data_IF_706955554531
#
_entry.id   IF_706955554531
#
_cell.length_a   1.000
_cell.length_b   1.000
_cell.length_c   1.000
_cell.angle_alpha   90.00
_cell.angle_beta   90.00
_cell.angle_gamma   90.00
#
_symmetry.space_group_name_H-M   'P 1'
#
loop_
_entity.id
_entity.type
_entity.pdbx_description
1 polymer ?
#
# COMPACT_ATOMS: atom_id res chain seq x y z
N UNK A 1 -23.10 -9.14 -2.43
CA UNK A 1 -21.58 -9.68 -2.73
C UNK A 1 -20.99 -9.08 -1.77
N UNK A 2 -19.48 -9.67 -0.76
CA UNK A 2 -18.92 -9.55 0.02
C UNK A 2 -19.07 -7.77 0.18
N UNK A 3 -19.77 -7.54 1.73
CA UNK A 3 -19.50 -6.34 2.14
C UNK A 3 -18.21 -6.86 3.70
N UNK A 4 -17.12 -6.81 3.22
CA UNK A 4 -16.29 -6.48 4.70
C UNK A 4 -16.34 -5.19 5.46
N UNK A 5 -17.21 -5.26 6.38
CA UNK A 5 -17.08 -4.89 7.40
C UNK A 5 -16.03 -5.09 8.49
N UNK A 6 -15.59 -4.02 9.27
CA UNK A 6 -14.59 -4.01 9.55
C UNK A 6 -13.12 -2.71 9.38
N UNK A 7 -12.77 -2.38 10.53
CA UNK A 7 -11.75 -1.54 10.65
C UNK A 7 -10.65 -2.01 10.05
N UNK A 8 -10.66 -1.61 8.62
CA UNK A 8 -9.37 -2.14 7.69
C UNK A 8 -8.47 -1.31 7.98
N UNK A 9 -7.09 -1.26 8.42
CA UNK A 9 -6.24 -0.62 8.77
C UNK A 9 -5.78 -0.07 7.17
N UNK A 10 -6.07 1.66 7.05
CA UNK A 10 -5.19 2.43 5.79
C UNK A 10 -4.22 2.27 5.41
N UNK A 11 -3.35 1.10 5.79
CA UNK A 11 -2.40 1.07 5.38
C UNK A 11 -1.94 0.49 4.07
N UNK A 12 -1.52 0.90 2.89
CA UNK A 12 -1.31 0.25 1.68
C UNK A 12 0.70 0.02 1.84
N UNK A 13 0.62 -1.20 1.82
CA UNK A 13 2.12 -1.96 1.62
C UNK A 13 2.17 -2.45 0.27
N UNK A 14 2.95 -1.63 -0.65
CA UNK A 14 3.29 -2.07 -2.04
C UNK A 14 3.61 -3.65 -1.98
N UNK A 15 4.31 -4.54 -1.07
CA UNK A 15 4.47 -5.57 -1.39
C UNK A 15 3.51 -6.44 -0.57
N UNK A 16 2.10 -5.84 -0.73
CA UNK A 16 0.97 -6.71 -0.73
C UNK A 16 -0.34 -6.19 -1.41
N UNK A 17 -0.09 -5.81 -2.40
CA UNK A 17 -1.24 -5.52 -3.84
C UNK A 17 -0.87 -6.09 -4.95
N UNK A 18 -2.65 -6.52 -5.43
CA UNK A 18 -2.51 -6.79 -6.73
C UNK A 18 -3.74 -6.19 -7.53
N UNK A 19 -3.37 -5.65 -8.26
CA UNK A 19 -4.77 -5.13 -9.18
C UNK A 19 -4.58 -5.93 -11.03
N UNK A 20 -5.91 -5.70 -11.70
CA UNK A 20 -5.74 -6.64 -13.10
C UNK A 20 -5.27 -5.18 -13.96
N UNK A 21 -4.32 -5.43 -15.14
CA UNK A 21 -3.31 -4.63 -15.54
C UNK A 21 -4.48 -3.81 -16.62
N UNK A 22 -5.33 -4.18 -16.87
CA UNK A 22 -6.32 -2.87 -17.47
C UNK A 22 -6.79 -1.81 -16.58
N UNK A 23 -6.84 -1.97 -15.25
CA UNK A 23 -7.38 -0.97 -14.43
C UNK A 23 -5.73 -0.02 -14.24
N UNK A 24 -4.44 -0.82 -13.60
CA UNK A 24 -3.19 0.50 -14.28
C UNK A 24 -3.08 0.63 -14.66
N UNK A 25 -3.48 0.47 -16.75
CA UNK A 25 -3.34 1.57 -17.37
C UNK A 25 -3.99 2.26 -17.47
N UNK A 26 -5.41 2.00 -17.10
CA UNK A 26 -6.47 3.27 -17.07
C UNK A 26 -6.06 4.95 -16.22
N UNK A 27 -5.72 4.07 -14.98
CA UNK A 27 -4.85 5.50 -14.43
C UNK A 27 -3.94 6.21 -14.48
N UNK A 28 -3.00 5.58 -15.59
CA UNK A 28 -2.18 6.16 -15.66
C UNK A 28 -0.50 5.62 -15.41
N UNK A 29 -0.84 4.29 -15.10
CA UNK A 29 0.38 3.17 -13.96
C UNK A 29 1.14 4.33 -12.94
N UNK A 30 2.00 3.76 -12.34
CA UNK A 30 2.82 4.30 -11.37
C UNK A 30 3.52 5.30 -11.55
N UNK A 31 3.49 6.28 -11.02
CA UNK A 31 4.61 7.62 -10.41
C UNK A 31 5.99 7.37 -10.54
N UNK A 32 6.56 7.99 -11.31
CA UNK A 32 8.06 8.00 -10.70
C UNK A 32 8.09 8.55 -9.33
N UNK A 33 7.47 8.59 -8.22
CA UNK A 33 7.62 9.36 -6.49
C UNK A 33 8.49 8.69 -6.07
N UNK A 34 9.65 9.17 -5.08
CA UNK A 34 10.44 8.66 -4.12
C UNK A 34 10.10 7.78 -3.30
N UNK A 35 9.02 7.91 -2.71
CA UNK A 35 8.09 6.87 -1.74
C UNK A 35 6.59 7.14 -2.00
N UNK A 36 5.89 6.26 -1.55
CA UNK A 36 4.09 6.40 -1.66
C UNK A 36 3.74 6.56 -3.13
N UNK A 37 4.30 5.61 -4.14
CA UNK A 37 3.57 5.26 -5.46
C UNK A 37 2.74 4.43 -5.29
N UNK A 38 2.59 3.39 -4.45
CA UNK A 38 1.20 2.77 -4.38
C UNK A 38 0.41 3.28 -3.46
N UNK A 39 0.44 4.13 -2.20
CA UNK A 39 -0.96 4.89 -1.77
C UNK A 39 -0.85 5.82 -2.98
N UNK A 40 -0.42 6.41 -3.64
CA UNK A 40 -0.94 7.48 -5.05
C UNK A 40 -1.47 6.50 -5.71
N UNK A 41 -1.09 5.41 -6.27
CA UNK A 41 -1.94 4.39 -6.81
C UNK A 41 -3.18 3.74 -6.51
N UNK A 42 -3.84 3.32 -5.23
CA UNK A 42 -4.35 3.38 -5.26
C UNK A 42 -6.03 4.39 -4.54
N UNK A 43 -5.07 5.48 -4.49
CA UNK A 43 -6.00 6.89 -4.18
C UNK A 43 -6.72 7.27 -5.92
N UNK A 44 -6.21 6.83 -6.86
CA UNK A 44 -6.11 7.18 -8.21
C UNK A 44 -7.28 5.97 -8.39
N UNK A 45 -7.14 4.80 -7.83
CA UNK A 45 -8.03 3.89 -8.27
C UNK A 45 -9.29 4.46 -7.57
N UNK A 46 -9.51 4.60 -6.44
CA UNK A 46 -10.07 5.26 -5.78
C UNK A 46 -11.43 5.86 -6.23
N UNK A 47 -10.20 7.32 -7.16
CA UNK A 47 -11.30 8.56 -7.43
C UNK A 47 -11.64 8.18 -8.88
N UNK A 48 -10.90 6.92 -9.26
CA UNK A 48 -11.72 6.26 -10.72
C UNK A 48 -12.90 5.23 -10.23
N UNK A 49 -13.43 5.22 -9.19
CA UNK A 49 -14.62 4.95 -8.67
C UNK A 49 -14.33 2.95 -8.83
N UNK A 50 -13.28 2.64 -8.72
CA UNK A 50 -12.77 0.94 -8.73
C UNK A 50 -13.36 0.22 -7.43
N UNK A 51 -13.21 -0.74 -7.52
CA UNK A 51 -13.43 -1.58 -6.68
C UNK A 51 -12.36 -2.26 -5.89
N UNK A 52 -12.16 -1.50 -5.07
CA UNK A 52 -11.00 -2.13 -3.88
C UNK A 52 -11.71 -3.45 -2.64
N UNK A 53 -10.98 -4.46 -2.55
CA UNK A 53 -10.78 -5.19 -1.64
C UNK A 53 -10.17 -5.03 -0.78
N UNK A 54 -10.01 -5.02 0.12
CA UNK A 54 -9.37 -5.34 1.76
C UNK A 54 -9.17 -6.73 2.64
N UNK A 55 -8.40 -7.14 2.23
CA UNK A 55 -8.30 -8.95 3.46
C UNK A 55 -7.63 -8.30 4.21
N UNK A 56 -7.69 -9.06 5.56
CA UNK A 56 -6.86 -8.59 6.49
C UNK A 56 -6.19 -10.34 6.53
N UNK A 57 -6.73 -11.32 5.95
CA UNK A 57 -5.81 -12.44 5.80
C UNK A 57 -5.33 -12.73 4.68
N UNK A 58 -5.00 -11.89 3.94
CA UNK A 58 -3.70 -11.53 2.89
C UNK A 58 -2.74 -10.74 3.76
N UNK A 59 -1.87 -11.74 4.23
CA UNK A 59 -0.93 -11.20 4.88
C UNK A 59 0.63 -11.83 4.40
N UNK A 60 1.36 -10.66 4.06
CA UNK A 60 2.68 -11.14 3.46
C UNK A 60 3.89 -10.49 4.49
N UNK A 61 5.26 -11.50 5.12
CA UNK A 61 5.85 -11.55 5.48
C UNK A 61 6.78 -10.40 4.81
N UNK A 62 7.18 -9.20 5.56
CA UNK A 62 8.13 -8.69 5.06
C UNK A 62 9.50 -8.42 5.63
N UNK A 63 10.66 -7.91 4.99
CA UNK A 63 11.67 -7.49 5.47
C UNK A 63 11.72 -6.49 6.59
N UNK A 64 12.15 -6.86 8.18
CA UNK A 64 12.51 -6.01 8.98
C UNK A 64 13.78 -5.01 9.07
N UNK A 65 14.53 -4.75 7.89
CA UNK A 65 15.04 -4.05 7.10
C UNK A 65 15.25 -2.62 7.78
N UNK A 66 15.99 -2.09 8.54
CA UNK A 66 15.71 -0.83 8.99
C UNK A 66 16.73 0.07 8.42
N UNK A 67 17.09 -0.27 7.06
CA UNK A 67 18.12 0.32 5.63
C UNK A 67 17.05 0.06 4.68
N UNK A 68 16.73 1.72 4.08
CA UNK A 68 16.13 1.75 3.38
C UNK A 68 15.93 2.66 2.48
N UNK A 69 15.25 2.56 1.10
CA UNK A 69 16.19 3.66 0.18
C UNK A 69 14.87 5.01 -0.30
N UNK A 70 13.34 4.41 -0.02
CA UNK A 70 12.61 5.38 0.15
C UNK A 70 12.83 5.85 1.78
N UNK A 71 12.47 7.23 1.65
CA UNK A 71 12.45 8.01 2.74
C UNK A 71 11.09 8.40 3.05
N UNK A 72 10.68 7.90 4.69
CA UNK A 72 9.70 8.00 4.86
C UNK A 72 8.73 6.53 4.82
N UNK A 73 9.66 5.65 3.63
CA UNK A 73 9.13 4.45 3.68
C UNK A 73 9.48 3.23 4.74
N UNK A 74 8.34 2.04 4.49
CA UNK A 74 8.72 0.86 5.94
C UNK A 74 9.84 0.84 6.55
N UNK A 75 11.37 1.03 6.27
CA UNK A 75 12.27 1.09 6.83
C UNK A 75 12.31 2.29 7.79
N UNK A 76 11.99 3.36 7.57
CA UNK A 76 12.25 4.64 8.10
C UNK A 76 10.66 4.12 9.52
N UNK A 77 9.58 3.59 8.98
CA UNK A 77 8.15 3.21 9.97
C UNK A 77 9.04 2.36 11.10
N UNK A 78 10.10 1.41 10.72
CA UNK A 78 10.42 0.56 11.65
C UNK A 78 11.72 1.02 12.75
N UNK A 79 12.29 2.09 12.11
CA UNK A 79 12.99 2.21 12.89
C UNK A 79 12.30 3.69 14.00
N UNK A 80 11.23 3.88 14.17
CA UNK A 80 10.21 4.92 14.63
C UNK A 80 9.41 3.83 15.78
N UNK A 81 9.53 2.35 15.57
CA UNK A 81 8.49 1.63 16.55
C UNK A 81 9.96 1.14 17.20
N UNK A 82 10.95 1.38 16.49
CA UNK A 82 12.22 0.53 17.47
C UNK A 82 12.99 1.79 18.88
N UNK A 83 12.31 2.68 18.96
CA UNK A 83 12.53 3.86 19.60
C UNK A 83 11.23 3.78 20.33
N UNK A 84 10.69 3.20 21.32
CA UNK A 84 10.11 3.29 22.41
C UNK A 84 10.77 4.92 22.73
N UNK A 85 9.66 5.77 23.17
CA UNK A 85 9.99 6.76 24.45
C UNK A 85 9.66 6.06 25.65
#
# INVERSE_FOLDING_TARGET
>A
GYRSGGTGHHHVHGANMGFRAEAYWQVGGFRALRTGEDVELVGRFEAAGLSICRDRNLCVATSDRREGRAPGGFAQHLRNLSHPG
#
